data_IF_009816560043
#
_entry.id   IF_009816560043
#
_cell.length_a   1.000
_cell.length_b   1.000
_cell.length_c   1.000
_cell.angle_alpha   90.00
_cell.angle_beta   90.00
_cell.angle_gamma   90.00
#
_symmetry.space_group_name_H-M   'P 1'
#
loop_
_entity.id
_entity.type
_entity.pdbx_description
1 polymer ?
#
# COMPACT_ATOMS: atom_id res chain seq x y z
N UNK A 1 -37.07 50.28 4.23
CA UNK A 1 -38.32 50.00 4.64
C UNK A 1 -38.63 50.29 5.79
N UNK A 2 -39.66 50.98 5.65
CA UNK A 2 -40.10 51.17 7.32
C UNK A 2 -41.20 49.73 7.49
N UNK A 3 -41.11 49.46 8.62
CA UNK A 3 -41.68 48.38 9.90
C UNK A 3 -43.39 48.86 9.34
N UNK A 4 -44.07 48.08 8.74
CA UNK A 4 -45.32 48.40 8.48
C UNK A 4 -46.29 48.36 9.80
N UNK A 5 -45.56 47.74 11.10
CA UNK A 5 -46.36 47.56 11.91
C UNK A 5 -45.25 48.08 13.31
N UNK A 6 -45.55 48.87 13.75
CA UNK A 6 -45.00 49.58 14.93
C UNK A 6 -45.33 49.11 16.22
N UNK A 7 -44.63 48.19 17.01
CA UNK A 7 -45.30 47.99 18.68
C UNK A 7 -44.94 49.13 19.64
N UNK A 8 -46.18 49.68 20.13
CA UNK A 8 -46.36 50.55 20.69
C UNK A 8 -46.64 50.46 22.52
N UNK A 9 -47.04 49.08 23.08
CA UNK A 9 -47.06 48.86 24.51
C UNK A 9 -46.98 47.47 24.66
N UNK A 10 -46.74 46.54 25.99
CA UNK A 10 -47.03 45.46 26.18
C UNK A 10 -47.45 45.23 27.70
N UNK A 11 -49.01 44.54 27.60
CA UNK A 11 -48.88 44.66 29.46
C UNK A 11 -48.33 43.31 29.72
N UNK A 12 -48.82 43.02 31.26
CA UNK A 12 -47.38 41.82 32.06
C UNK A 12 -48.26 41.14 30.84
N UNK A 13 -47.28 40.14 31.38
CA UNK A 13 -47.51 38.41 30.32
C UNK A 13 -48.26 37.58 31.20
N UNK A 14 -49.53 36.70 31.16
CA UNK A 14 -49.81 35.96 31.79
C UNK A 14 -50.34 36.50 33.06
N UNK A 15 -51.92 37.24 33.02
CA UNK A 15 -52.26 37.41 33.74
C UNK A 15 -53.80 36.19 33.97
N UNK A 16 -54.42 36.36 35.46
CA UNK A 16 -55.46 34.91 35.80
C UNK A 16 -55.72 35.91 37.15
N UNK A 17 -57.45 35.54 37.06
CA UNK A 17 -57.90 35.85 38.26
C UNK A 17 -58.60 34.66 38.29
N UNK A 18 -58.71 34.32 39.84
CA UNK A 18 -59.69 32.99 40.37
C UNK A 18 -61.01 33.08 40.03
N UNK A 19 -60.91 30.93 39.30
CA UNK A 19 -61.99 30.68 38.53
C UNK A 19 -62.17 31.18 37.29
N UNK A 20 -61.57 31.72 36.74
CA UNK A 20 -61.37 32.35 35.30
C UNK A 20 -61.20 31.46 34.81
N UNK A 21 -61.62 30.56 33.45
CA UNK A 21 -61.50 29.76 32.57
C UNK A 21 -60.44 30.15 31.50
N UNK A 22 -59.93 31.70 31.85
CA UNK A 22 -58.90 31.51 30.50
C UNK A 22 -57.33 32.71 30.89
N UNK A 23 -56.48 32.11 31.00
CA UNK A 23 -55.41 32.93 31.07
C UNK A 23 -55.47 34.06 30.44
N UNK A 24 -55.03 35.13 30.34
CA UNK A 24 -54.28 36.04 29.38
C UNK A 24 -52.64 36.02 29.16
N UNK A 25 -52.62 35.81 28.10
CA UNK A 25 -51.16 34.97 28.23
C UNK A 25 -50.42 36.73 27.68
N UNK A 26 -50.88 37.22 26.69
CA UNK A 26 -49.76 38.31 26.41
C UNK A 26 -51.11 39.48 25.43
N UNK A 27 -51.12 40.93 26.02
CA UNK A 27 -51.63 41.46 25.04
C UNK A 27 -50.61 42.77 24.88
N UNK A 28 -50.75 42.98 23.58
CA UNK A 28 -49.43 43.98 22.83
C UNK A 28 -50.50 45.13 22.33
N UNK A 29 -50.02 46.24 22.18
CA UNK A 29 -50.61 47.21 21.44
C UNK A 29 -49.41 47.88 19.80
N UNK A 30 -50.18 47.73 19.01
CA UNK A 30 -48.90 47.97 17.62
C UNK A 30 -50.00 49.40 16.68
N UNK A 31 -48.89 50.13 16.27
CA UNK A 31 -49.30 50.97 15.06
C UNK A 31 -49.24 50.71 13.75
N UNK A 32 -50.32 50.47 13.42
CA UNK A 32 -50.01 50.20 11.94
C UNK A 32 -49.36 51.99 11.08
N UNK A 33 -48.26 52.08 10.57
CA UNK A 33 -47.88 53.07 9.76
C UNK A 33 -48.45 53.62 8.27
N UNK A 34 -49.22 52.26 8.02
CA UNK A 34 -50.06 52.69 6.41
C UNK A 34 -51.12 52.86 6.65
N UNK A 35 -52.04 52.85 8.00
CA UNK A 35 -53.31 53.71 7.99
C UNK A 35 -53.32 54.20 9.12
N UNK A 36 -52.39 54.20 9.78
CA UNK A 36 -52.36 55.29 11.11
C UNK A 36 -53.35 54.49 12.65
N UNK A 37 -53.55 53.02 12.32
CA UNK A 37 -54.99 52.59 13.15
C UNK A 37 -54.13 52.19 14.28
N UNK A 38 -54.82 51.88 15.12
CA UNK A 38 -54.05 51.50 16.76
C UNK A 38 -54.89 50.16 16.92
N UNK A 39 -54.15 49.21 17.27
CA UNK A 39 -55.22 47.92 17.58
C UNK A 39 -54.12 46.67 18.27
N UNK A 40 -55.30 46.32 19.22
CA UNK A 40 -54.50 45.59 20.20
C UNK A 40 -54.30 43.86 19.78
N UNK A 41 -53.66 42.66 19.70
CA UNK A 41 -53.33 41.36 20.04
C UNK A 41 -52.85 41.14 20.72
N UNK A 42 -54.01 39.99 21.02
CA UNK A 42 -53.92 39.64 22.50
C UNK A 42 -53.56 37.74 22.23
N UNK A 43 -53.14 37.37 23.37
CA UNK A 43 -52.87 35.67 23.56
C UNK A 43 -53.59 35.07 24.66
N UNK A 44 -54.49 34.69 24.45
CA UNK A 44 -55.40 33.96 25.27
C UNK A 44 -54.84 32.22 25.73
N UNK A 45 -55.46 31.69 26.44
CA UNK A 45 -55.03 30.14 26.80
C UNK A 45 -56.18 29.52 27.66
N UNK A 46 -56.90 28.74 26.87
CA UNK A 46 -57.84 27.89 27.78
C UNK A 46 -57.46 27.20 28.97
N UNK A 47 -57.69 27.36 30.22
CA UNK A 47 -57.30 26.73 31.47
C UNK A 47 -58.34 25.55 31.61
N UNK A 48 -59.84 26.08 31.38
CA UNK A 48 -60.64 25.40 31.39
C UNK A 48 -61.00 23.88 30.73
N UNK A 49 -61.64 22.75 31.54
CA UNK A 49 -62.16 21.45 31.03
C UNK A 49 -62.92 21.23 29.46
N UNK A 50 -63.49 22.48 29.70
CA UNK A 50 -64.28 22.30 28.87
C UNK A 50 -63.67 23.29 27.10
N UNK A 51 -63.95 23.19 26.15
CA UNK A 51 -63.79 23.58 24.94
C UNK A 51 -64.43 25.41 25.07
N UNK A 52 -63.45 26.03 24.96
CA UNK A 52 -64.07 27.86 24.98
C UNK A 52 -64.40 27.95 23.25
N UNK A 53 -65.95 28.35 22.72
CA UNK A 53 -66.46 28.42 21.42
C UNK A 53 -66.68 30.15 21.41
N UNK A 54 -66.68 30.81 22.57
CA UNK A 54 -66.73 32.10 22.20
C UNK A 54 -65.64 32.86 23.43
N UNK A 55 -64.73 34.32 23.62
CA UNK A 55 -64.84 35.19 24.18
C UNK A 55 -65.19 36.44 24.30
N UNK A 56 -65.89 37.37 25.43
CA UNK A 56 -65.97 39.09 24.98
C UNK A 56 -64.44 39.40 25.87
N UNK A 57 -63.62 40.30 25.51
CA UNK A 57 -62.51 40.57 25.97
C UNK A 57 -63.02 42.15 26.06
N UNK A 58 -62.63 42.71 27.43
CA UNK A 58 -62.77 44.00 27.29
C UNK A 58 -61.49 44.74 27.82
N UNK A 59 -61.25 46.00 26.83
CA UNK A 59 -60.16 46.64 26.50
C UNK A 59 -60.52 48.10 27.61
N UNK A 60 -59.67 48.77 28.38
CA UNK A 60 -59.27 50.14 29.06
C UNK A 60 -58.74 51.10 27.89
N UNK A 61 -58.54 51.52 26.74
CA UNK A 61 -57.86 52.06 26.70
C UNK A 61 -56.73 53.23 27.51
N UNK A 62 -55.46 53.67 26.84
CA UNK A 62 -54.59 54.34 27.75
C UNK A 62 -54.06 55.33 27.12
N UNK A 63 -54.34 56.82 27.76
CA UNK A 63 -53.13 57.46 27.11
C UNK A 63 -51.21 57.54 27.32
N UNK A 64 -50.38 58.48 27.08
CA UNK A 64 -49.49 58.38 27.31
C UNK A 64 -48.61 58.60 28.87
N UNK A 65 -49.65 58.87 29.49
CA UNK A 65 -49.60 58.75 31.27
C UNK A 65 -49.93 57.86 31.66
N UNK A 66 -50.94 56.84 31.38
CA UNK A 66 -51.65 55.82 31.74
C UNK A 66 -52.83 56.13 32.32
N UNK A 67 -53.69 57.18 32.06
CA UNK A 67 -55.17 57.61 32.07
C UNK A 67 -56.00 56.81 31.20
N UNK A 68 -56.99 56.72 31.45
CA UNK A 68 -58.27 56.09 31.02
C UNK A 68 -58.49 56.81 29.73
N UNK A 69 -58.53 56.52 28.65
CA UNK A 69 -59.57 56.90 27.32
C UNK A 69 -60.49 56.60 27.38
N UNK A 70 -61.19 57.34 26.96
CA UNK A 70 -63.31 57.00 26.87
C UNK A 70 -63.43 55.92 27.56
N UNK A 71 -64.70 55.15 27.38
CA UNK A 71 -65.35 54.17 27.72
C UNK A 71 -64.86 52.79 27.20
N UNK A 72 -64.57 51.76 28.28
CA UNK A 72 -63.94 50.52 28.13
C UNK A 72 -64.86 49.57 26.97
N UNK A 73 -63.81 49.33 25.63
CA UNK A 73 -64.68 48.89 24.38
C UNK A 73 -64.69 47.23 24.32
N UNK A 74 -65.69 46.60 24.33
CA UNK A 74 -65.60 45.24 24.77
C UNK A 74 -65.46 44.49 22.77
N UNK A 75 -64.85 43.67 22.73
CA UNK A 75 -64.26 42.83 21.59
C UNK A 75 -64.76 41.09 21.62
N UNK A 76 -65.66 40.51 21.05
CA UNK A 76 -66.06 39.07 21.03
C UNK A 76 -65.30 38.31 19.97
N UNK A 77 -64.58 37.73 20.49
CA UNK A 77 -64.15 36.38 19.50
C UNK A 77 -64.98 35.36 19.87
N UNK A 78 -64.79 35.03 18.16
CA UNK A 78 -66.37 33.94 18.17
C UNK A 78 -65.49 33.19 17.33
N UNK A 79 -66.89 31.60 16.96
CA UNK A 79 -66.36 30.93 16.37
C UNK A 79 -65.02 29.74 16.59
N UNK A 80 -64.95 30.26 18.23
CA UNK A 80 -63.66 29.07 18.54
C UNK A 80 -64.04 27.73 18.58
N UNK A 81 -62.58 27.21 18.24
CA UNK A 81 -62.31 25.80 18.84
C UNK A 81 -61.03 25.65 19.89
N UNK A 82 -61.07 26.28 20.77
CA UNK A 82 -60.08 26.29 21.98
C UNK A 82 -60.41 25.24 23.00
N UNK A 83 -59.92 24.18 22.41
CA UNK A 83 -59.19 22.84 23.90
C UNK A 83 -58.79 23.08 25.14
N UNK A 84 -58.75 22.76 26.32
CA UNK A 84 -57.76 22.87 26.88
C UNK A 84 -56.83 22.63 26.50
N UNK A 85 -55.60 24.31 27.20
CA UNK A 85 -54.42 24.51 27.18
C UNK A 85 -54.31 25.10 25.65
N UNK A 86 -54.94 24.84 24.81
CA UNK A 86 -54.77 25.86 23.10
C UNK A 86 -55.04 27.37 22.93
N UNK A 87 -54.33 27.87 22.77
CA UNK A 87 -53.69 29.44 22.30
C UNK A 87 -54.73 29.44 21.19
N UNK A 88 -55.21 31.04 21.72
CA UNK A 88 -56.03 31.63 20.67
C UNK A 88 -56.18 32.87 20.59
N UNK A 89 -56.60 34.07 19.82
CA UNK A 89 -57.17 35.50 20.05
C UNK A 89 -55.45 35.82 18.91
N UNK A 90 -54.60 35.50 19.21
CA UNK A 90 -53.23 35.97 18.31
C UNK A 90 -53.62 36.42 16.60
N UNK A 91 -54.45 35.92 16.00
CA UNK A 91 -54.53 35.91 14.37
C UNK A 91 -55.84 37.25 14.42
N UNK A 92 -56.37 38.11 15.80
CA UNK A 92 -57.25 38.74 15.41
C UNK A 92 -57.14 40.01 16.16
N UNK A 93 -56.68 41.18 15.34
CA UNK A 93 -56.19 42.20 15.61
C UNK A 93 -57.63 43.21 16.20
N UNK A 94 -57.63 43.13 17.19
CA UNK A 94 -58.64 44.26 18.05
C UNK A 94 -58.64 46.02 17.26
N UNK A 95 -58.95 46.51 16.73
CA UNK A 95 -58.67 47.77 16.35
C UNK A 95 -59.03 48.51 17.34
N UNK A 96 -58.50 49.77 18.30
CA UNK A 96 -59.08 50.72 19.22
C UNK A 96 -59.37 52.23 18.69
N UNK A 97 -60.70 52.33 18.84
CA UNK A 97 -61.28 53.83 18.30
C UNK A 97 -60.37 54.83 18.69
N UNK A 98 -59.83 55.11 19.19
CA UNK A 98 -58.67 56.29 19.80
C UNK A 98 -57.13 55.99 18.70
N UNK A 99 -57.29 57.03 18.34
CA UNK A 99 -55.93 56.66 17.40
C UNK A 99 -54.20 57.52 18.58
N UNK A 100 -54.95 58.23 19.46
CA UNK A 100 -53.56 58.48 20.66
C UNK A 100 -53.41 57.67 21.89
N UNK A 101 -54.64 56.30 21.57
CA UNK A 101 -54.07 54.79 22.46
C UNK A 101 -52.77 54.94 22.47
N UNK A 102 -51.81 54.56 23.94
CA UNK A 102 -50.40 54.70 23.94
C UNK A 102 -50.38 52.79 24.84
N UNK A 103 -51.34 52.37 25.48
CA UNK A 103 -51.46 51.16 26.78
C UNK A 103 -53.00 50.89 26.70
N UNK A 104 -53.13 49.82 26.72
CA UNK A 104 -54.53 49.23 27.48
C UNK A 104 -54.55 47.96 28.30
N UNK A 105 -55.62 47.96 29.42
CA UNK A 105 -55.81 47.32 30.44
C UNK A 105 -56.65 46.23 29.72
N UNK A 106 -56.52 44.78 30.05
CA UNK A 106 -57.31 43.96 29.35
C UNK A 106 -58.47 43.05 30.54
N UNK A 107 -59.13 42.84 30.23
CA UNK A 107 -59.90 41.57 31.21
C UNK A 107 -60.99 40.86 30.74
N UNK A 108 -61.43 40.06 31.31
CA UNK A 108 -62.23 38.76 30.43
C UNK A 108 -63.80 39.26 30.95
N UNK A 109 -64.78 39.83 30.07
CA UNK A 109 -66.22 39.84 30.57
C UNK A 109 -66.88 38.55 30.25
N UNK A 110 -66.67 37.67 29.23
CA UNK A 110 -67.71 36.12 29.44
C UNK A 110 -67.32 35.75 28.58
N UNK A 111 -66.72 34.21 28.92
CA UNK A 111 -66.60 33.27 28.09
C UNK A 111 -67.81 32.25 27.99
N UNK A 112 -67.77 31.54 27.00
CA UNK A 112 -69.14 30.54 26.23
C UNK A 112 -68.04 29.20 26.44
N UNK A 113 -68.46 28.40 26.55
CA UNK A 113 -68.09 27.30 26.33
C UNK A 113 -68.88 26.24 25.43
N UNK A 114 -68.23 25.35 24.67
CA UNK A 114 -68.77 24.15 23.81
C UNK A 114 -69.95 23.97 24.24
N UNK A 115 -70.57 23.82 25.52
CA UNK A 115 -72.17 22.97 26.01
C UNK A 115 -72.91 24.26 26.17
N UNK A 116 -72.57 25.39 26.11
CA UNK A 116 -73.57 26.91 26.04
C UNK A 116 -73.45 27.04 27.50
N UNK A 117 -72.72 26.55 28.52
CA UNK A 117 -72.65 26.99 29.94
C UNK A 117 -71.91 28.01 29.29
N UNK A 118 -71.84 29.58 30.72
CA UNK A 118 -71.08 30.50 30.58
C UNK A 118 -70.55 30.80 31.53
N UNK A 119 -69.38 31.45 31.81
CA UNK A 119 -68.69 32.08 33.04
C UNK A 119 -68.48 33.90 32.68
N UNK A 120 -68.47 34.80 33.45
CA UNK A 120 -68.58 36.25 34.04
C UNK A 120 -67.61 36.29 35.12
N UNK A 121 -66.75 37.28 35.04
CA UNK A 121 -66.19 37.20 36.39
C UNK A 121 -67.01 38.08 37.27
N UNK A 122 -66.59 37.90 38.48
CA UNK A 122 -66.79 38.38 39.22
C UNK A 122 -66.63 39.89 39.48
N UNK A 123 -67.66 41.25 40.41
CA UNK A 123 -67.74 42.64 39.72
C UNK A 123 -66.09 43.26 40.54
N UNK A 124 -65.36 42.61 41.45
CA UNK A 124 -64.29 42.82 41.91
C UNK A 124 -62.60 41.73 41.79
N UNK A 125 -63.26 41.17 40.58
CA UNK A 125 -62.28 40.19 39.98
C UNK A 125 -60.91 40.76 39.79
N UNK A 126 -59.55 40.30 40.70
CA UNK A 126 -58.17 41.09 40.49
C UNK A 126 -57.43 40.35 39.43
N UNK A 127 -57.03 40.34 38.25
CA UNK A 127 -56.26 40.52 37.70
C UNK A 127 -54.53 40.06 37.59
N UNK A 128 -54.23 39.27 38.63
CA UNK A 128 -52.45 39.17 38.66
C UNK A 128 -52.02 38.32 37.61
N UNK A 129 -50.57 38.48 37.35
CA UNK A 129 -49.49 37.77 37.29
C UNK A 129 -49.37 36.66 37.68
N UNK A 130 -49.60 35.21 37.21
CA UNK A 130 -49.12 34.46 37.33
C UNK A 130 -47.33 33.89 37.60
N UNK A 131 -47.05 33.33 38.58
CA UNK A 131 -45.73 33.28 38.30
C UNK A 131 -45.01 32.46 37.11
N UNK A 132 -44.05 33.14 37.20
CA UNK A 132 -43.39 31.96 35.67
C UNK A 132 -42.56 30.76 36.94
N UNK A 133 -42.87 29.88 35.56
CA UNK A 133 -42.39 28.45 36.05
C UNK A 133 -41.02 28.20 36.35
N UNK A 134 -40.25 28.02 37.65
CA UNK A 134 -38.53 27.67 37.65
C UNK A 134 -38.43 26.24 36.88
N UNK A 135 -37.34 26.84 36.13
CA UNK A 135 -36.36 25.39 34.94
C UNK A 135 -36.50 24.50 36.46
N UNK A 136 -36.93 22.77 36.90
CA UNK A 136 -36.95 21.83 37.58
C UNK A 136 -34.79 21.36 37.07
N UNK A 137 -34.52 22.03 36.72
CA UNK A 137 -32.75 21.73 36.19
C UNK A 137 -32.07 22.38 38.01
N UNK A 138 -32.73 23.90 37.91
CA UNK A 138 -32.24 25.05 38.72
C UNK A 138 -32.74 24.81 39.95
N UNK A 139 -33.57 23.96 40.41
CA UNK A 139 -33.98 23.82 41.73
C UNK A 139 -33.13 22.40 41.82
N UNK A 140 -32.94 21.39 41.35
CA UNK A 140 -32.15 20.23 41.41
C UNK A 140 -30.59 20.53 41.28
N UNK A 141 -30.32 21.22 40.11
CA UNK A 141 -28.72 21.39 40.59
C UNK A 141 -27.49 20.62 39.94
N UNK A 142 -28.24 19.22 39.70
CA UNK A 142 -27.34 17.92 39.34
C UNK A 142 -28.01 17.52 37.80
N UNK A 143 -27.14 16.95 37.27
CA UNK A 143 -27.59 16.78 36.03
C UNK A 143 -27.92 14.88 35.95
N UNK A 144 -26.99 14.38 37.30
CA UNK A 144 -27.71 12.59 37.64
C UNK A 144 -28.83 12.75 38.60
N UNK A 145 -29.08 13.48 39.11
CA UNK A 145 -30.24 13.89 40.08
C UNK A 145 -31.36 14.27 39.53
N UNK A 146 -31.26 14.94 38.50
CA UNK A 146 -32.30 15.34 37.32
C UNK A 146 -32.76 14.02 36.34
N UNK A 147 -31.55 13.58 36.11
CA UNK A 147 -32.28 11.96 35.23
C UNK A 147 -32.44 11.19 36.36
N UNK A 148 -32.38 11.06 37.39
CA UNK A 148 -33.03 9.90 38.90
C UNK A 148 -34.69 10.45 38.91
N UNK A 149 -34.88 11.77 38.83
CA UNK A 149 -36.22 12.64 38.88
C UNK A 149 -36.98 12.48 38.13
N UNK A 150 -35.89 12.32 36.60
CA UNK A 150 -37.11 12.10 35.15
C UNK A 150 -37.29 10.53 35.16
N UNK A 151 -36.68 9.40 35.57
CA UNK A 151 -36.64 7.97 35.88
C UNK A 151 -37.99 7.62 36.66
N UNK A 152 -38.07 8.39 37.95
CA UNK A 152 -38.84 8.44 38.80
C UNK A 152 -40.33 8.97 38.61
N UNK A 153 -40.26 10.12 37.89
CA UNK A 153 -41.58 10.70 38.10
C UNK A 153 -41.91 11.25 36.17
N UNK A 154 -41.08 10.85 35.50
CA UNK A 154 -41.23 10.76 34.26
C UNK A 154 -40.28 11.83 33.15
N UNK A 155 -39.82 11.38 31.80
CA UNK A 155 -38.80 12.39 31.42
C UNK A 155 -39.48 13.70 30.95
N UNK A 156 -40.61 13.97 30.98
CA UNK A 156 -41.51 14.93 30.65
C UNK A 156 -41.40 15.88 31.63
N UNK A 157 -40.65 16.07 33.06
CA UNK A 157 -40.52 17.04 33.65
C UNK A 157 -39.87 17.78 33.67
N UNK A 158 -40.09 19.37 33.56
CA UNK A 158 -38.94 20.30 33.21
C UNK A 158 -39.31 21.28 33.95
N UNK A 159 -40.12 21.40 34.71
CA UNK A 159 -40.21 22.87 35.73
C UNK A 159 -40.59 22.48 36.82
N UNK A 160 -40.40 23.68 38.10
CA UNK A 160 -41.27 23.12 39.66
C UNK A 160 -42.28 23.12 39.71
N UNK A 161 -42.60 21.96 40.64
CA UNK A 161 -44.15 22.48 40.76
C UNK A 161 -44.42 23.97 41.82
N UNK A 162 -45.77 24.29 41.11
CA UNK A 162 -46.12 25.57 42.21
C UNK A 162 -47.84 25.27 42.04
N UNK A 163 -48.15 26.56 43.01
CA UNK A 163 -49.50 26.64 43.43
C UNK A 163 -49.73 28.20 43.42
N UNK A 164 -51.16 28.55 42.62
CA UNK A 164 -51.73 29.67 42.60
C UNK A 164 -53.11 29.72 42.45
N UNK A 165 -53.83 31.04 43.62
CA UNK A 165 -55.05 30.65 43.99
C UNK A 165 -55.47 29.22 43.30
N UNK A 166 -56.37 29.30 42.86
CA UNK A 166 -57.07 27.84 42.29
C UNK A 166 -56.59 26.94 41.46
N UNK A 167 -55.28 27.52 41.09
CA UNK A 167 -54.63 26.66 40.18
C UNK A 167 -53.13 25.95 41.16
N UNK A 168 -52.80 24.44 39.90
CA UNK A 168 -51.57 24.32 40.31
C UNK A 168 -50.89 23.98 39.00
N UNK A 169 -49.77 24.00 38.91
CA UNK A 169 -48.59 23.67 37.98
C UNK A 169 -47.74 22.42 38.24
N UNK A 170 -48.43 21.20 37.08
CA UNK A 170 -47.55 20.05 36.95
C UNK A 170 -46.02 20.54 36.86
N UNK A 171 -45.00 19.67 37.01
CA UNK A 171 -43.80 19.90 36.65
C UNK A 171 -43.62 19.42 35.47
N UNK A 172 -44.59 18.66 34.87
CA UNK A 172 -44.68 18.80 32.97
C UNK A 172 -44.87 20.26 32.69
N UNK A 173 -45.38 21.47 33.14
CA UNK A 173 -46.03 22.79 32.76
C UNK A 173 -46.85 22.99 32.33
N UNK A 174 -47.87 21.65 32.50
CA UNK A 174 -49.63 21.61 32.56
C UNK A 174 -49.96 22.44 33.71
N UNK A 175 -50.90 23.30 33.38
CA UNK A 175 -51.74 23.89 34.46
C UNK A 175 -53.52 23.18 34.73
N UNK A 176 -53.28 23.03 36.07
CA UNK A 176 -54.30 22.22 36.20
C UNK A 176 -55.06 23.03 37.52
N UNK A 177 -56.24 22.84 37.73
CA UNK A 177 -57.26 23.55 38.91
C UNK A 177 -57.54 22.28 40.03
N UNK A 178 -57.76 23.40 41.29
CA UNK A 178 -57.17 22.72 42.49
C UNK A 178 -58.01 21.74 42.86
N UNK A 179 -59.32 21.32 41.90
CA UNK A 179 -59.96 20.01 42.69
C UNK A 179 -59.03 18.56 41.60
N UNK A 180 -58.90 18.66 40.82
CA UNK A 180 -57.91 17.90 39.97
C UNK A 180 -56.58 17.08 40.60
N UNK A 181 -56.64 15.72 40.87
CA UNK A 181 -55.75 15.13 41.61
C UNK A 181 -54.59 14.75 40.98
N UNK A 182 -54.40 14.92 39.82
CA UNK A 182 -53.70 14.17 38.59
C UNK A 182 -53.92 15.01 37.80
N UNK A 183 -52.15 15.73 36.98
CA UNK A 183 -51.96 16.44 36.10
C UNK A 183 -53.21 15.79 34.78
N UNK A 184 -53.91 16.84 34.24
CA UNK A 184 -54.65 16.55 33.33
C UNK A 184 -53.80 16.24 31.67
N UNK A 185 -51.83 16.78 31.69
CA UNK A 185 -51.31 16.05 30.63
C UNK A 185 -50.84 15.53 30.35
N UNK A 186 -50.01 14.85 31.85
CA UNK A 186 -49.11 14.06 31.67
C UNK A 186 -49.52 12.84 33.12
N UNK A 187 -50.58 12.60 34.01
CA UNK A 187 -51.19 11.72 34.79
C UNK A 187 -50.60 11.74 35.86
N UNK A 188 -49.76 12.57 36.18
CA UNK A 188 -48.64 12.46 37.66
C UNK A 188 -49.94 12.82 38.58
N UNK A 189 -49.68 12.38 39.44
CA UNK A 189 -50.36 12.97 40.74
C UNK A 189 -50.14 14.12 41.57
N UNK A 190 -51.11 14.55 41.70
CA UNK A 190 -50.34 16.29 42.35
C UNK A 190 -49.96 16.17 43.38
N UNK A 191 -50.42 15.07 44.89
CA UNK A 191 -49.40 14.69 46.01
C UNK A 191 -48.11 14.49 46.05
N UNK A 192 -47.74 13.49 44.69
CA UNK A 192 -46.77 12.82 44.51
C UNK A 192 -45.49 13.84 43.84
N UNK A 193 -45.69 14.71 43.19
CA UNK A 193 -44.95 15.60 42.97
C UNK A 193 -45.26 16.88 43.27
N UNK A 194 -45.90 17.45 44.37
CA UNK A 194 -45.82 18.27 45.24
C UNK A 194 -44.97 18.75 46.05
N UNK A 195 -44.46 17.65 46.86
CA UNK A 195 -43.88 17.07 47.84
C UNK A 195 -42.72 15.93 47.60
N UNK A 196 -42.44 15.97 46.37
CA UNK A 196 -40.94 14.84 45.95
C UNK A 196 -40.06 14.46 47.00
N UNK A 197 -39.52 13.52 47.38
CA UNK A 197 -38.80 13.33 48.61
C UNK A 197 -37.15 13.02 47.77
N UNK A 198 -36.14 14.42 47.99
CA UNK A 198 -35.33 14.71 47.53
C UNK A 198 -34.37 13.85 48.05
N UNK A 199 -34.32 13.41 49.62
CA UNK A 199 -33.58 12.88 49.89
C UNK A 199 -33.62 11.63 49.29
N UNK A 200 -34.50 10.51 49.37
CA UNK A 200 -34.94 9.52 49.02
C UNK A 200 -34.15 9.35 47.40
N UNK A 201 -34.76 10.19 46.75
CA UNK A 201 -33.93 10.72 45.02
C UNK A 201 -32.24 10.66 44.98
N UNK A 202 -31.72 11.30 45.62
CA UNK A 202 -30.26 11.43 46.11
C UNK A 202 -29.63 9.54 46.16
N UNK A 203 -30.73 9.16 47.11
CA UNK A 203 -29.74 8.26 47.38
C UNK A 203 -30.07 6.67 46.56
N UNK A 204 -31.27 6.90 45.90
CA UNK A 204 -31.41 6.23 44.92
C UNK A 204 -30.54 6.57 43.72
N UNK A 205 -30.39 7.85 43.22
CA UNK A 205 -28.88 8.73 42.05
C UNK A 205 -27.48 7.44 43.05
N UNK A 206 -27.33 7.58 43.93
CA UNK A 206 -25.82 7.23 44.48
C UNK A 206 -25.85 5.99 44.64
N UNK A 207 -26.94 4.90 44.36
CA UNK A 207 -26.90 3.77 44.15
C UNK A 207 -26.90 3.33 42.99
N UNK A 208 -27.62 4.06 41.80
CA UNK A 208 -27.10 3.54 40.69
C UNK A 208 -25.77 4.02 39.95
N UNK A 209 -25.53 5.10 40.43
CA UNK A 209 -24.08 5.54 40.16
C UNK A 209 -23.28 4.56 40.34
N UNK A 210 -23.03 4.07 41.92
CA UNK A 210 -22.26 2.59 42.39
C UNK A 210 -22.36 1.44 41.95
N UNK A 211 -23.48 1.40 41.15
CA UNK A 211 -23.53 0.03 40.56
C UNK A 211 -23.22 0.00 39.32
N UNK A 212 -23.29 1.19 38.62
CA UNK A 212 -22.80 1.77 36.83
C UNK A 212 -21.35 1.43 37.13
N UNK A 213 -20.79 2.39 38.22
CA UNK A 213 -19.33 2.33 38.31
C UNK A 213 -18.74 0.99 38.21
N UNK A 214 -19.21 -0.23 39.47
CA UNK A 214 -18.87 -1.54 39.66
C UNK A 214 -18.75 -2.21 38.49
N UNK A 215 -20.18 -1.83 37.39
CA UNK A 215 -20.11 -2.64 36.04
C UNK A 215 -19.23 -1.88 35.11
N UNK A 216 -18.82 -1.09 35.33
CA UNK A 216 -17.61 -0.65 34.26
C UNK A 216 -16.27 -0.70 34.37
N UNK A 217 -16.21 -0.94 36.14
CA UNK A 217 -14.81 -1.65 36.97
C UNK A 217 -14.41 -3.19 36.10
N UNK A 218 -15.62 -3.96 36.00
CA UNK A 218 -15.65 -5.14 35.90
C UNK A 218 -15.17 -5.55 34.25
N UNK A 219 -15.95 -4.51 33.34
CA UNK A 219 -15.92 -4.09 31.92
C UNK A 219 -14.50 -4.31 31.32
N UNK A 220 -14.25 -3.21 32.17
CA UNK A 220 -12.79 -2.59 31.80
C UNK A 220 -11.51 -3.48 32.11
N UNK A 221 -11.75 -4.75 33.28
CA UNK A 221 -10.90 -5.57 33.90
C UNK A 221 -10.65 -6.91 32.62
N UNK A 222 -12.40 -6.98 32.34
CA UNK A 222 -12.57 -8.11 31.70
C UNK A 222 -11.75 -7.51 29.80
N UNK A 223 -11.85 -6.76 29.57
CA UNK A 223 -11.09 -6.13 28.32
C UNK A 223 -10.05 -6.19 28.42
N UNK A 224 -9.18 -5.82 29.79
CA UNK A 224 -7.72 -6.28 30.10
C UNK A 224 -7.28 -7.37 29.62
N UNK A 225 -8.02 -8.23 30.61
CA UNK A 225 -7.49 -9.61 29.82
C UNK A 225 -7.45 -10.33 28.39
N UNK A 226 -9.10 -9.89 28.20
CA UNK A 226 -9.20 -10.15 26.77
C UNK A 226 -8.13 -9.80 26.02
N UNK A 227 -7.33 -8.44 25.94
CA UNK A 227 -6.56 -7.68 25.37
C UNK A 227 -4.80 -8.26 25.49
N UNK A 228 -4.94 -8.67 26.88
CA UNK A 228 -3.33 -9.76 27.39
C UNK A 228 -3.71 -11.35 26.61
N UNK A 229 -4.65 -11.91 26.37
CA UNK A 229 -5.06 -13.11 25.94
C UNK A 229 -5.01 -13.21 24.25
N UNK A 230 -4.97 -11.71 23.69
CA UNK A 230 -5.20 -11.79 22.25
C UNK A 230 -3.86 -11.70 22.02
N UNK A 231 -2.92 -10.88 22.68
CA UNK A 231 -1.40 -10.31 22.30
C UNK A 231 -0.74 -11.92 22.67
N UNK A 232 -1.06 -12.56 23.72
CA UNK A 232 -0.24 -13.85 23.89
C UNK A 232 -0.67 -15.03 22.61
N UNK A 233 -1.88 -15.09 22.17
CA UNK A 233 -2.27 -15.85 20.86
C UNK A 233 -1.60 -15.29 20.04
N UNK A 234 -1.99 -13.64 19.65
CA UNK A 234 -0.64 -13.60 18.24
C UNK A 234 0.82 -13.80 18.10
N UNK A 235 1.32 -13.83 19.73
CA UNK A 235 2.80 -13.82 20.20
C UNK A 235 2.90 -15.40 19.28
N UNK A 236 1.92 -16.08 20.10
CA UNK A 236 1.96 -17.46 19.66
C UNK A 236 1.84 -18.18 18.33
N UNK A 237 1.18 -17.13 17.47
CA UNK A 237 0.69 -17.90 15.85
C UNK A 237 2.29 -17.20 15.01
N UNK A 238 2.83 -16.10 15.56
CA UNK A 238 3.60 -15.44 14.44
C UNK A 238 5.05 -16.47 15.02
N UNK A 239 5.34 -17.13 15.75
CA UNK A 239 6.09 -18.08 16.14
C UNK A 239 6.07 -18.51 15.42
N UNK A 240 5.26 -19.39 14.44
CA UNK A 240 4.79 -20.46 13.85
C UNK A 240 5.00 -20.23 12.42
N UNK A 241 4.30 -18.62 11.74
CA UNK A 241 4.41 -18.21 10.75
C UNK A 241 6.01 -17.59 10.04
N UNK A 242 6.38 -16.80 11.00
CA UNK A 242 7.73 -16.36 10.51
C UNK A 242 9.00 -17.72 9.86
N UNK A 243 8.87 -18.65 10.83
CA UNK A 243 9.91 -19.96 9.97
C UNK A 243 9.01 -20.60 8.43
N UNK A 244 7.82 -20.52 8.12
CA UNK A 244 7.54 -20.90 7.21
C UNK A 244 7.63 -19.68 6.10
N UNK A 245 7.25 -18.29 6.34
CA UNK A 245 7.72 -17.43 5.16
C UNK A 245 9.07 -17.30 5.07
N UNK A 246 10.06 -17.35 5.86
CA UNK A 246 11.30 -17.47 5.41
C UNK A 246 11.67 -18.29 4.34
N UNK A 247 11.46 -19.63 4.95
CA UNK A 247 11.53 -20.76 3.82
C UNK A 247 10.89 -20.40 2.67
N UNK A 248 9.48 -20.00 2.33
CA UNK A 248 8.99 -19.51 1.32
C UNK A 248 9.58 -18.44 0.30
N UNK A 249 10.08 -17.25 1.02
CA UNK A 249 11.12 -16.49 0.74
C UNK A 249 12.47 -16.79 -0.03
N UNK A 250 13.35 -17.70 1.10
CA UNK A 250 14.43 -18.68 0.48
C UNK A 250 14.24 -19.48 -0.87
N UNK A 251 13.11 -20.22 -0.68
CA UNK A 251 12.63 -21.08 -1.95
C UNK A 251 12.25 -20.25 -3.37
N UNK A 252 11.93 -19.19 -2.93
CA UNK A 252 11.53 -18.17 -4.32
C UNK A 252 13.03 -17.89 -4.84
N UNK A 253 13.84 -16.94 -3.44
CA UNK A 253 15.29 -16.74 -4.21
C UNK A 253 15.86 -17.86 -4.91
N UNK A 254 15.67 -19.44 -4.65
CA UNK A 254 16.85 -20.66 -5.14
C UNK A 254 16.04 -20.39 -6.26
N UNK A 255 14.31 -20.34 -6.58
CA UNK A 255 14.09 -21.07 -8.20
C UNK A 255 14.44 -19.57 -8.70
N UNK A 256 14.39 -18.28 -8.64
CA UNK A 256 14.81 -16.99 -9.50
C UNK A 256 16.30 -17.22 -9.65
N UNK A 257 17.33 -18.04 -8.95
CA UNK A 257 18.49 -18.09 -9.40
C UNK A 257 18.72 -19.57 -10.41
N UNK A 258 17.76 -20.35 -9.76
CA UNK A 258 17.79 -21.72 -11.08
C UNK A 258 17.59 -21.11 -12.23
N UNK A 259 16.14 -20.40 -12.54
CA UNK A 259 15.44 -20.26 -13.72
C UNK A 259 16.49 -19.24 -14.75
N UNK A 260 17.44 -18.50 -14.00
CA UNK A 260 18.17 -17.65 -14.88
C UNK A 260 19.55 -18.27 -15.30
N UNK A 261 19.87 -19.63 -14.74
CA UNK A 261 20.98 -20.29 -14.71
C UNK A 261 20.24 -21.54 -15.98
N UNK A 262 19.39 -22.12 -15.95
CA UNK A 262 18.46 -22.67 -17.07
C UNK A 262 18.75 -22.04 -18.13
N UNK A 263 18.18 -20.76 -18.19
CA UNK A 263 17.94 -19.89 -19.59
C UNK A 263 19.37 -19.75 -20.20
N UNK A 264 20.78 -19.33 -19.22
CA UNK A 264 21.61 -19.39 -19.86
C UNK A 264 22.25 -20.65 -20.37
N UNK A 265 21.99 -21.73 -19.82
CA UNK A 265 21.86 -22.63 -19.85
C UNK A 265 21.91 -23.55 -21.35
N UNK A 266 20.30 -23.01 -21.80
CA UNK A 266 19.73 -23.79 -23.17
C UNK A 266 20.13 -22.53 -24.34
N UNK A 267 20.23 -21.62 -23.62
CA UNK A 267 21.40 -20.60 -24.54
C UNK A 267 22.76 -21.55 -24.86
N UNK A 268 23.57 -21.60 -24.12
CA UNK A 268 24.68 -22.46 -24.34
C UNK A 268 24.66 -23.57 -25.14
N UNK A 269 23.70 -24.57 -25.06
CA UNK A 269 23.32 -25.17 -25.80
C UNK A 269 22.79 -24.72 -27.64
N UNK A 270 21.98 -24.05 -27.84
CA UNK A 270 22.17 -23.63 -28.72
C UNK A 270 22.97 -23.02 -29.63
N UNK A 271 23.98 -22.18 -28.87
CA UNK A 271 25.08 -21.83 -29.62
C UNK A 271 25.93 -23.09 -29.87
N UNK A 272 25.83 -24.28 -28.98
CA UNK A 272 26.78 -25.30 -29.73
C UNK A 272 26.08 -26.12 -30.61
N UNK A 273 24.58 -26.23 -30.82
CA UNK A 273 23.71 -26.74 -31.91
C UNK A 273 24.34 -25.93 -32.83
N UNK A 274 24.52 -24.16 -32.90
CA UNK A 274 24.30 -23.66 -34.30
C UNK A 274 26.01 -24.01 -35.08
N UNK A 275 27.12 -24.68 -33.65
CA UNK A 275 28.37 -24.59 -34.27
C UNK A 275 29.20 -22.84 -33.62
N UNK A 276 28.35 -22.53 -33.23
CA UNK A 276 29.61 -21.33 -32.26
C UNK A 276 29.82 -22.09 -31.12
N UNK A 277 31.04 -22.76 -31.43
CA UNK A 277 32.06 -23.55 -30.22
C UNK A 277 32.26 -22.45 -29.26
N UNK A 278 33.45 -21.80 -29.54
CA UNK A 278 33.72 -20.80 -29.14
C UNK A 278 33.06 -19.84 -27.62
N UNK A 279 31.82 -18.88 -28.45
CA UNK A 279 30.94 -18.42 -27.58
C UNK A 279 30.18 -19.68 -26.59
N UNK A 280 29.99 -20.74 -27.25
CA UNK A 280 29.01 -22.16 -26.10
C UNK A 280 30.26 -22.13 -25.47
N UNK A 281 31.54 -22.07 -25.21
CA UNK A 281 32.34 -22.91 -24.25
C UNK A 281 32.17 -21.72 -22.83
N UNK A 282 32.31 -20.15 -23.65
CA UNK A 282 32.56 -19.20 -22.47
C UNK A 282 31.21 -19.03 -21.71
N UNK A 283 30.31 -19.63 -22.48
CA UNK A 283 28.85 -19.42 -22.11
C UNK A 283 28.86 -20.90 -20.72
N UNK A 284 29.28 -22.09 -21.22
CA UNK A 284 29.29 -23.14 -20.50
C UNK A 284 30.34 -22.84 -18.76
N UNK A 285 31.62 -22.07 -19.38
CA UNK A 285 32.57 -21.83 -18.28
C UNK A 285 31.67 -20.83 -17.69
N UNK A 286 30.98 -19.83 -17.60
CA UNK A 286 30.49 -18.89 -16.99
C UNK A 286 28.81 -19.77 -15.95
N UNK A 287 28.54 -20.94 -16.57
CA UNK A 287 27.99 -21.95 -15.42
C UNK A 287 28.32 -22.57 -14.90
N UNK A 288 29.60 -23.23 -14.99
CA UNK A 288 30.31 -23.96 -14.06
C UNK A 288 29.87 -25.36 -13.99
N UNK A 289 29.51 -25.73 -12.18
CA UNK A 289 28.91 -26.75 -12.00
C UNK A 289 27.48 -26.84 -12.00
N UNK A 290 26.68 -25.85 -12.84
CA UNK A 290 25.35 -25.77 -13.11
C UNK A 290 24.78 -27.40 -14.23
N UNK A 291 23.75 -27.98 -13.99
CA UNK A 291 23.91 -28.93 -14.71
C UNK A 291 25.03 -30.05 -14.84
N UNK A 292 25.11 -29.90 -16.59
CA UNK A 292 26.16 -30.83 -17.00
C UNK A 292 27.18 -30.03 -18.04
N UNK A 293 27.45 -28.81 -17.86
CA UNK A 293 28.11 -27.68 -18.52
C UNK A 293 29.34 -27.92 -18.83
N UNK A 294 29.91 -28.51 -17.86
CA UNK A 294 31.46 -29.06 -17.62
C UNK A 294 31.64 -30.30 -18.77
N UNK A 295 30.88 -31.29 -18.53
CA UNK A 295 30.56 -32.49 -19.31
C UNK A 295 30.56 -31.70 -20.96
N UNK A 296 29.74 -30.74 -21.40
CA UNK A 296 29.71 -30.24 -22.52
C UNK A 296 31.18 -29.76 -23.46
N UNK A 297 31.93 -28.96 -22.32
CA UNK A 297 32.80 -28.57 -22.50
C UNK A 297 34.01 -29.94 -22.66
N UNK A 298 33.69 -30.90 -21.96
CA UNK A 298 34.84 -31.98 -21.56
C UNK A 298 34.47 -32.57 -23.54
N UNK A 299 33.09 -33.36 -23.82
CA UNK A 299 32.79 -33.67 -24.77
C UNK A 299 32.95 -33.03 -26.46
N UNK A 300 33.10 -31.35 -26.27
CA UNK A 300 33.52 -31.03 -27.61
C UNK A 300 34.88 -30.78 -27.24
N UNK A 301 36.39 -31.11 -26.21
CA UNK A 301 37.34 -31.50 -26.01
C UNK A 301 37.81 -32.34 -26.61
N UNK A 302 36.94 -33.73 -26.69
CA UNK A 302 37.34 -34.84 -27.42
C UNK A 302 37.31 -35.14 -28.53
N UNK A 303 35.62 -33.87 -28.68
CA UNK A 303 36.02 -34.13 -30.45
C UNK A 303 36.54 -33.16 -31.07
N UNK A 304 37.49 -32.10 -30.41
CA UNK A 304 38.53 -31.87 -31.19
C UNK A 304 39.84 -32.26 -31.43
N UNK A 305 40.14 -33.03 -30.42
CA UNK A 305 41.05 -34.16 -30.31
C UNK A 305 40.74 -35.14 -31.86
N UNK A 306 39.69 -35.79 -31.68
CA UNK A 306 39.35 -36.57 -33.30
C UNK A 306 39.00 -36.41 -34.15
N UNK A 307 39.32 -34.43 -34.30
CA UNK A 307 39.04 -33.92 -35.68
C UNK A 307 41.13 -33.75 -35.57
N UNK A 308 41.84 -33.53 -34.89
CA UNK A 308 43.51 -33.70 -34.96
C UNK A 308 43.17 -32.10 -35.04
N UNK A 309 42.04 -31.30 -34.02
CA UNK A 309 42.85 -29.43 -33.59
C UNK A 309 43.18 -30.19 -32.14
N UNK A 310 44.25 -30.46 -32.10
CA UNK A 310 45.27 -30.80 -30.75
C UNK A 310 45.86 -29.43 -30.21
N UNK A 311 45.94 -28.49 -30.54
CA UNK A 311 45.46 -27.17 -30.12
C UNK A 311 44.81 -26.49 -29.05
N UNK A 312 43.68 -27.15 -29.99
CA UNK A 312 42.37 -26.74 -29.20
C UNK A 312 41.34 -27.69 -28.44
N UNK A 313 42.12 -28.88 -28.52
CA UNK A 313 41.57 -29.47 -27.53
C UNK A 313 42.62 -29.59 -25.99
N UNK A 314 43.64 -29.20 -26.12
CA UNK A 314 44.81 -29.40 -24.94
C UNK A 314 43.85 -27.82 -24.41
N UNK A 315 43.57 -26.78 -24.80
CA UNK A 315 43.17 -25.24 -24.42
C UNK A 315 41.70 -26.00 -23.53
N UNK A 316 40.94 -26.59 -24.07
CA UNK A 316 39.55 -26.59 -23.65
C UNK A 316 39.92 -27.51 -22.38
N UNK A 317 40.81 -28.96 -22.51
CA UNK A 317 40.70 -29.86 -21.56
C UNK A 317 41.97 -29.25 -20.32
N UNK A 318 42.56 -28.22 -20.28
CA UNK A 318 43.17 -27.01 -19.72
C UNK A 318 42.26 -26.78 -18.80
N UNK A 319 41.29 -25.91 -19.72
CA UNK A 319 40.40 -25.03 -19.10
C UNK A 319 39.38 -26.08 -18.58
N UNK A 320 38.83 -27.33 -17.84
CA UNK A 320 38.66 -27.85 -17.45
C UNK A 320 39.06 -27.71 -15.72
N UNK A 321 40.67 -27.97 -15.92
CA UNK A 321 40.81 -28.34 -14.85
C UNK A 321 40.71 -29.96 -14.03
N UNK A 322 40.58 -29.67 -12.87
CA UNK A 322 40.38 -31.28 -12.12
C UNK A 322 38.89 -31.68 -12.55
N UNK A 323 38.36 -30.88 -13.84
CA UNK A 323 36.74 -32.55 -14.27
C UNK A 323 37.35 -33.77 -14.77
N UNK A 324 36.94 -34.35 -14.51
CA UNK A 324 37.19 -35.59 -14.84
C UNK A 324 38.95 -36.16 -14.44
N UNK A 325 38.83 -36.03 -16.19
CA UNK A 325 40.25 -36.97 -16.21
C UNK A 325 41.32 -35.48 -17.26
N UNK A 326 40.56 -34.40 -17.12
CA UNK A 326 41.02 -33.62 -18.30
C UNK A 326 42.28 -33.19 -18.12
N UNK A 327 42.88 -32.88 -16.68
CA UNK A 327 44.38 -32.87 -16.58
C UNK A 327 45.26 -34.11 -17.17
N UNK A 328 45.06 -35.38 -17.54
CA UNK A 328 45.53 -36.54 -17.76
C UNK A 328 45.28 -36.42 -19.84
N UNK A 329 44.05 -35.84 -19.68
CA UNK A 329 43.76 -35.76 -21.44
C UNK A 329 44.53 -34.56 -21.90
N UNK A 330 44.95 -33.46 -21.36
CA UNK A 330 45.92 -32.72 -21.89
C UNK A 330 47.37 -33.63 -22.44
N UNK A 331 48.32 -34.29 -21.49
CA UNK A 331 49.01 -35.24 -22.43
C UNK A 331 48.46 -35.84 -22.97
N UNK A 332 47.35 -36.50 -22.76
CA UNK A 332 47.08 -37.65 -23.86
C UNK A 332 46.72 -36.98 -25.39
N UNK A 333 46.37 -35.74 -25.40
CA UNK A 333 46.56 -34.70 -26.62
C UNK A 333 47.95 -34.69 -27.47
N UNK A 334 49.13 -34.31 -26.96
CA UNK A 334 50.32 -34.36 -27.09
C UNK A 334 50.76 -35.59 -27.43
N UNK A 335 50.89 -36.76 -26.57
CA UNK A 335 51.20 -38.01 -27.54
C UNK A 335 50.25 -38.60 -28.39
N UNK A 336 49.42 -38.30 -28.67
CA UNK A 336 48.16 -38.67 -29.99
C UNK A 336 48.60 -38.00 -30.99
N UNK A 337 49.26 -36.26 -30.80
CA UNK A 337 49.46 -35.19 -32.12
C UNK A 337 51.10 -36.46 -32.34
N UNK A 338 51.90 -36.29 -31.25
CA UNK A 338 53.44 -37.30 -31.95
C UNK A 338 52.79 -38.63 -32.24
N UNK A 339 51.74 -39.11 -31.71
CA UNK A 339 51.81 -40.45 -32.88
C UNK A 339 51.40 -40.23 -33.91
N UNK A 340 50.38 -39.52 -33.95
CA UNK A 340 49.82 -39.12 -35.59
C UNK A 340 51.17 -38.59 -36.46
N UNK A 341 52.04 -37.43 -35.97
CA UNK A 341 53.03 -36.92 -36.95
C UNK A 341 53.71 -38.17 -37.45
N UNK A 342 54.16 -39.32 -36.18
CA UNK A 342 55.31 -40.27 -36.98
C UNK A 342 54.20 -41.23 -38.11
N UNK A 343 52.98 -41.69 -37.57
CA UNK A 343 52.68 -42.19 -38.98
C UNK A 343 52.18 -41.63 -40.25
N UNK A 344 52.46 -39.87 -40.23
CA UNK A 344 51.87 -39.49 -41.12
C UNK A 344 53.34 -39.76 -41.97
N UNK A 345 54.51 -39.76 -41.54
CA UNK A 345 56.16 -39.45 -41.89
C UNK A 345 55.64 -40.77 -43.72
N UNK A 346 56.11 -39.74 -44.70
CA UNK A 346 56.32 -40.47 -45.73
C UNK A 346 57.77 -40.33 -46.12
N UNK A 347 58.76 -41.62 -45.56
CA UNK A 347 60.40 -41.74 -46.19
C UNK A 347 60.95 -41.64 -47.89
N UNK A 348 59.67 -41.49 -48.56
CA UNK A 348 59.94 -40.82 -49.96
C UNK A 348 60.64 -38.89 -50.03
N UNK A 349 60.19 -38.56 -48.91
CA UNK A 349 60.13 -36.65 -48.88
C UNK A 349 61.71 -36.27 -47.49
N UNK A 350 62.72 -36.16 -47.82
CA UNK A 350 63.76 -35.93 -47.17
C UNK A 350 63.67 -34.96 -46.04
N UNK A 351 63.45 -33.90 -46.59
CA UNK A 351 63.53 -32.66 -45.63
C UNK A 351 62.40 -32.47 -44.38
N UNK A 352 61.12 -33.06 -45.32
CA UNK A 352 60.01 -32.85 -44.02
C UNK A 352 60.12 -33.87 -43.34
N UNK A 353 60.71 -35.11 -43.80
CA UNK A 353 60.56 -36.80 -42.52
C UNK A 353 61.21 -35.95 -41.52
N UNK A 354 62.52 -35.53 -41.87
CA UNK A 354 63.79 -34.91 -40.96
C UNK A 354 62.81 -34.13 -39.50
N UNK A 355 62.47 -33.16 -40.16
CA UNK A 355 61.26 -31.86 -39.12
C UNK A 355 60.21 -32.90 -38.62
N UNK A 356 60.03 -34.08 -39.44
CA UNK A 356 58.11 -34.45 -38.70
C UNK A 356 58.86 -35.38 -37.36
N UNK A 357 60.17 -35.91 -37.68
CA UNK A 357 60.73 -36.93 -36.84
C UNK A 357 61.17 -36.00 -35.03
N UNK A 358 61.92 -34.47 -35.80
CA UNK A 358 62.04 -33.75 -34.33
C UNK A 358 61.10 -33.25 -33.62
N UNK A 359 59.92 -32.43 -34.50
CA UNK A 359 58.74 -32.38 -33.99
C UNK A 359 58.17 -33.74 -33.00
N UNK A 360 57.83 -34.64 -33.56
CA UNK A 360 57.40 -35.90 -32.48
C UNK A 360 58.51 -36.33 -31.76
N UNK A 361 59.50 -35.96 -31.47
CA UNK A 361 60.70 -36.00 -30.90
C UNK A 361 60.31 -35.21 -29.33
N UNK A 362 60.26 -33.83 -30.19
CA UNK A 362 59.91 -32.77 -28.69
C UNK A 362 58.31 -32.77 -28.18
N UNK A 363 57.60 -33.82 -28.89
CA UNK A 363 56.24 -33.60 -27.99
C UNK A 363 56.46 -34.74 -26.70
N UNK A 364 57.05 -36.16 -27.77
CA UNK A 364 57.17 -37.34 -26.89
C UNK A 364 58.34 -36.46 -25.59
N UNK A 365 59.46 -36.25 -26.50
CA UNK A 365 59.99 -35.51 -24.82
C UNK A 365 59.41 -34.57 -23.62
N UNK A 366 58.76 -33.37 -24.24
CA UNK A 366 57.69 -32.73 -23.51
C UNK A 366 56.97 -33.67 -22.60
N UNK A 367 56.50 -34.81 -22.84
CA UNK A 367 55.79 -35.50 -21.79
C UNK A 367 56.34 -36.10 -20.94
N UNK A 368 57.57 -36.15 -20.39
CA UNK A 368 57.97 -37.12 -19.68
C UNK A 368 57.73 -38.53 -19.18
N UNK A 369 57.42 -38.43 -17.92
CA UNK A 369 56.83 -39.89 -17.67
C UNK A 369 55.86 -40.42 -17.91
N UNK A 370 54.42 -39.98 -19.04
CA UNK A 370 53.70 -39.97 -18.89
C UNK A 370 53.55 -41.18 -20.34
N UNK A 371 52.69 -42.43 -19.95
CA UNK A 371 52.69 -43.38 -20.82
C UNK A 371 53.90 -44.08 -21.22
N UNK A 372 54.27 -43.79 -22.24
CA UNK A 372 55.87 -44.57 -22.75
C UNK A 372 56.54 -43.57 -23.19
N UNK A 373 56.23 -42.52 -23.14
CA UNK A 373 56.73 -40.92 -23.86
C UNK A 373 57.88 -41.48 -23.89
N UNK A 374 58.94 -41.30 -23.02
CA UNK A 374 60.29 -41.42 -22.73
C UNK A 374 61.21 -42.46 -23.15
N UNK A 375 60.27 -43.66 -23.92
CA UNK A 375 60.84 -44.81 -24.80
C UNK A 375 60.75 -44.51 -25.80
N UNK A 376 59.39 -43.89 -25.89
CA UNK A 376 59.03 -43.67 -27.43
C UNK A 376 59.88 -42.40 -28.15
N UNK A 377 60.20 -41.13 -27.36
CA UNK A 377 61.40 -40.13 -27.35
C UNK A 377 62.84 -40.77 -28.06
N UNK A 378 63.44 -42.04 -27.35
CA UNK A 378 64.61 -42.94 -27.30
C UNK A 378 64.02 -43.61 -28.48
N UNK A 379 62.82 -44.31 -28.95
CA UNK A 379 62.88 -44.75 -30.09
C UNK A 379 63.07 -43.65 -31.25
N UNK A 380 61.94 -42.56 -31.47
CA UNK A 380 61.95 -41.51 -32.77
C UNK A 380 63.48 -41.32 -32.89
N UNK A 381 64.54 -40.88 -31.78
CA UNK A 381 65.83 -39.70 -31.84
C UNK A 381 66.37 -41.52 -32.70
N UNK A 382 66.64 -42.71 -32.21
CA UNK A 382 67.18 -43.89 -33.20
C UNK A 382 66.86 -44.02 -34.41
N UNK A 383 65.41 -43.65 -34.53
CA UNK A 383 65.11 -44.19 -36.03
C UNK A 383 65.11 -43.07 -36.82
N UNK A 384 65.57 -41.53 -36.23
CA UNK A 384 65.45 -40.49 -36.95
C UNK A 384 67.02 -40.61 -37.08
N UNK A 385 68.05 -41.00 -36.55
CA UNK A 385 69.46 -41.14 -36.54
C UNK A 385 70.03 -42.20 -37.98
N UNK A 386 69.41 -43.16 -37.77
CA UNK A 386 69.18 -44.07 -39.34
C UNK A 386 68.55 -43.85 -40.30
N UNK A 387 67.99 -43.02 -40.11
CA UNK A 387 66.80 -42.50 -41.45
C UNK A 387 68.44 -41.12 -42.32
N UNK A 388 68.68 -40.86 -41.00
CA UNK A 388 69.99 -39.54 -41.57
C UNK A 388 71.20 -40.31 -42.34
N UNK A 389 71.37 -41.54 -41.36
CA UNK A 389 72.36 -42.59 -42.38
C UNK A 389 72.09 -42.73 -43.39
N UNK A 390 70.51 -43.31 -43.61
CA UNK A 390 70.42 -43.96 -45.11
C UNK A 390 70.33 -43.09 -45.89
N UNK A 391 69.89 -41.74 -45.50
CA UNK A 391 69.71 -40.29 -46.49
C UNK A 391 71.21 -40.23 -46.98
N UNK A 392 72.27 -39.82 -46.15
CA UNK A 392 73.71 -39.77 -45.87
C UNK A 392 74.24 -40.35 -47.15
N UNK A 393 73.93 -41.92 -46.43
CA UNK A 393 74.27 -43.06 -48.25
C UNK A 393 73.82 -42.63 -49.45
N UNK A 394 72.76 -42.68 -49.07
CA UNK A 394 71.89 -42.35 -50.46
C UNK A 394 72.56 -40.82 -51.48
N UNK A 395 72.81 -40.05 -50.72
CA UNK A 395 73.44 -38.85 -51.31
C UNK A 395 74.71 -39.12 -52.53
N UNK A 396 75.92 -39.99 -51.89
CA UNK A 396 76.89 -40.34 -52.04
C UNK A 396 76.22 -41.42 -53.74
N UNK A 397 75.30 -42.40 -53.69
CA UNK A 397 74.80 -43.07 -54.73
C UNK A 397 74.50 -41.82 -55.95
N UNK A 398 73.33 -41.12 -55.09
CA UNK A 398 73.15 -39.56 -55.94
C UNK A 398 73.95 -38.94 -56.85
N UNK A 399 75.24 -38.99 -56.16
CA UNK A 399 76.47 -38.30 -56.82
C UNK A 399 76.99 -38.90 -57.40
N UNK A 400 77.39 -40.42 -57.55
CA UNK A 400 78.05 -41.53 -58.77
C UNK A 400 76.96 -41.60 -59.67
N UNK A 401 75.60 -41.57 -59.62
CA UNK A 401 74.80 -41.58 -60.44
C UNK A 401 74.56 -40.38 -61.20
N UNK A 402 75.31 -39.64 -61.16
CA UNK A 402 75.31 -38.12 -61.72
C UNK A 402 74.00 -37.10 -61.36
N UNK A 403 73.10 -37.30 -60.17
CA UNK A 403 72.22 -36.36 -59.71
C UNK A 403 72.55 -35.65 -58.60
N UNK A 404 73.68 -34.77 -59.12
CA UNK A 404 74.35 -34.28 -57.66
C UNK A 404 73.37 -33.26 -57.23
N UNK A 405 72.55 -32.34 -58.04
CA UNK A 405 71.42 -31.46 -57.38
C UNK A 405 70.67 -31.54 -56.10
N UNK A 406 70.24 -33.23 -56.48
CA UNK A 406 69.48 -33.90 -55.26
C UNK A 406 70.11 -33.91 -54.22
N UNK A 407 71.61 -34.74 -54.61
CA UNK A 407 72.14 -35.01 -53.20
C UNK A 407 72.86 -33.84 -52.40
N UNK A 408 72.72 -32.78 -53.13
CA UNK A 408 73.42 -31.24 -52.70
C UNK A 408 72.14 -30.93 -51.43
N UNK A 409 70.88 -30.64 -52.25
CA UNK A 409 69.97 -30.59 -51.28
C UNK A 409 69.50 -31.54 -50.19
N UNK A 410 70.06 -32.81 -50.38
CA UNK A 410 69.66 -33.76 -48.89
C UNK A 410 71.30 -33.15 -47.96
N UNK A 411 72.33 -33.58 -48.60
CA UNK A 411 73.66 -32.97 -47.61
C UNK A 411 73.55 -31.66 -46.67
N UNK A 412 72.71 -30.96 -47.62
CA UNK A 412 72.07 -29.01 -46.94
C UNK A 412 70.86 -29.81 -45.52
N UNK A 413 70.07 -30.15 -46.02
CA UNK A 413 69.11 -30.79 -45.32
C UNK A 413 69.68 -31.81 -43.44
N UNK A 414 70.58 -32.27 -44.28
CA UNK A 414 71.04 -33.51 -42.95
C UNK A 414 72.38 -32.20 -42.52
N UNK A 415 72.69 -31.58 -43.25
CA UNK A 415 73.52 -30.13 -42.23
C UNK A 415 72.52 -29.19 -41.43
N UNK A 416 71.34 -28.96 -41.95
CA UNK A 416 70.47 -28.30 -40.77
C UNK A 416 70.78 -28.71 -39.40
N UNK A 417 70.35 -29.98 -39.51
CA UNK A 417 70.55 -31.31 -38.25
C UNK A 417 71.59 -31.49 -37.82
N UNK A 418 73.27 -30.95 -37.83
CA UNK A 418 74.35 -31.35 -37.74
C UNK A 418 74.69 -32.70 -38.20
N UNK A 419 74.03 -33.41 -39.34
CA UNK A 419 75.00 -34.56 -39.01
C UNK A 419 76.03 -34.95 -39.86
N UNK A 420 76.98 -35.19 -39.34
CA UNK A 420 78.20 -35.45 -39.73
C UNK A 420 78.63 -34.00 -40.39
N UNK A 421 79.81 -34.44 -41.66
CA UNK A 421 80.57 -33.27 -42.60
C UNK A 421 79.40 -33.24 -43.29
N UNK A 422 78.23 -33.30 -43.52
CA UNK A 422 77.10 -32.60 -44.39
C UNK A 422 77.07 -31.57 -45.12
N UNK A 423 77.38 -30.77 -43.66
CA UNK A 423 77.72 -29.03 -44.05
C UNK A 423 78.32 -28.80 -44.66
N UNK A 424 79.75 -29.38 -44.30
CA UNK A 424 80.84 -29.04 -45.19
C UNK A 424 80.99 -29.83 -46.74
N UNK A 425 80.43 -30.69 -47.01
CA UNK A 425 80.36 -31.60 -48.27
C UNK A 425 79.25 -30.84 -48.93
N UNK A 426 78.15 -29.87 -48.29
CA UNK A 426 77.36 -29.24 -49.15
C UNK A 426 78.07 -27.85 -49.65
N UNK A 427 79.04 -27.32 -48.40
CA UNK A 427 79.56 -26.00 -48.65
C UNK A 427 80.65 -26.26 -50.20
N UNK A 428 81.33 -27.64 -50.27
CA UNK A 428 82.32 -28.25 -51.07
C UNK A 428 81.57 -28.31 -52.34
N UNK A 429 80.45 -28.78 -52.72
CA UNK A 429 79.51 -29.18 -53.69
C UNK A 429 79.27 -27.80 -54.08
N UNK A 430 78.90 -26.75 -53.75
CA UNK A 430 78.80 -25.42 -54.17
C UNK A 430 79.64 -24.73 -54.58
N UNK A 431 80.50 -24.89 -54.15
CA UNK A 431 82.21 -24.02 -54.46
C UNK A 431 82.38 -24.91 -55.59
N UNK A 432 82.13 -26.62 -56.17
CA UNK A 432 82.93 -26.66 -57.67
C UNK A 432 81.67 -26.07 -58.21
N UNK A 433 80.46 -26.66 -58.29
CA UNK A 433 79.88 -25.75 -59.28
C UNK A 433 79.75 -24.73 -59.22
N UNK A 434 79.95 -23.10 -58.30
CA UNK A 434 80.48 -22.07 -58.72
C UNK A 434 81.95 -21.91 -59.60
N UNK A 435 82.31 -22.55 -59.30
CA UNK A 435 83.81 -22.74 -60.18
C UNK A 435 83.73 -23.34 -61.68
N UNK A 436 82.77 -24.48 -62.07
CA UNK A 436 83.07 -24.82 -62.93
C UNK A 436 81.91 -23.99 -63.84
N UNK A 437 80.89 -22.87 -62.92
CA UNK A 437 80.26 -21.97 -64.03
C UNK A 437 80.92 -21.10 -64.45
N UNK A 438 81.80 -20.52 -63.72
CA UNK A 438 82.99 -19.16 -63.83
C UNK A 438 84.00 -19.83 -64.94
N UNK A 439 84.25 -21.02 -65.10
CA UNK A 439 85.18 -21.83 -66.00
C UNK A 439 84.20 -21.61 -67.44
N UNK A 440 82.96 -22.20 -67.46
CA UNK A 440 82.19 -22.28 -68.24
C UNK A 440 81.88 -20.68 -68.88
N UNK A 441 81.61 -19.74 -68.12
CA UNK A 441 81.77 -18.61 -68.82
C UNK A 441 82.78 -17.46 -69.32
N UNK A 442 83.79 -17.79 -68.82
CA UNK A 442 85.14 -17.99 -69.14
C UNK A 442 85.64 -18.35 -70.59
N UNK A 443 85.36 -19.97 -70.17
CA UNK A 443 85.39 -20.15 -71.68
C UNK A 443 84.49 -20.04 -73.09
N UNK A 444 82.85 -19.60 -72.47
CA UNK A 444 82.25 -18.76 -73.67
C UNK A 444 82.65 -17.57 -74.07
N UNK A 445 83.34 -16.81 -73.22
CA UNK A 445 83.46 -15.14 -73.35
C UNK A 445 84.84 -15.43 -74.07
N UNK A 446 85.86 -16.90 -73.69
CA UNK A 446 87.15 -17.13 -74.82
C UNK A 446 87.12 -17.81 -76.28
N UNK A 447 85.60 -18.71 -76.59
CA UNK A 447 85.29 -18.72 -77.53
C UNK A 447 84.60 -17.72 -79.03
N UNK A 448 84.39 -16.54 -78.48
CA UNK A 448 83.80 -15.55 -78.97
C UNK A 448 85.08 -14.55 -79.04
N UNK A 449 86.63 -14.71 -79.05
CA UNK A 449 87.83 -14.28 -79.38
C UNK A 449 88.63 -15.09 -80.03
N UNK A 450 88.28 -15.98 -80.82
CA UNK A 450 89.33 -16.99 -81.98
C UNK A 450 88.92 -16.81 -83.02
N UNK A 451 88.82 -15.70 -83.76
CA UNK A 451 88.87 -15.60 -85.21
C UNK A 451 88.01 -16.01 -86.52
N UNK A 452 87.67 -14.73 -87.13
CA UNK A 452 88.19 -14.98 -88.48
C UNK A 452 89.21 -14.50 -89.14
N UNK A 453 89.78 -15.49 -90.25
CA UNK A 453 91.08 -14.94 -91.33
C UNK A 453 91.16 -13.37 -91.51
#
# INVERSE_FOLDING_TARGET
>A
MDERFFRLFAEPTNLYCAGSPVIIVSGELYKDNQTGGIFAQCVFRNAARLPIKALTARFQPLDTTGAPLGCPGEYQYLDLMAPRDVFFGQESPVYLPDSTTRGFKLSIGRVVFADNSVWTPDEDAAWEQLPMPEPLAAKLGDAELMRQYALKYGADSAVTYAEFKDLWRCNCGAINHEDEPACFRCGKERAAIASPDLEALKSERDERLKHEAEMAEKARAEAEERKKANVKKAKKLAKIITPIVILLIAGAIYLGWYMNKSDEYDAALALLEAGEEEEAVEAFTALGSFKDSRQQIYNLAAAKLEDGDYDGAAELFTGLGDYEDSADQVNNVWYTKADRLLAGIDKSVTVSTLSDYDEAYELFSGLGDYSDSAERAAAVQAEAEEYKQDVYDECFELIESGNVETAKNYFKALGEFGYKDSAEIFEEIERQEDVLDLIHDNYFTYKDKRVPM
#
